data_IF_271699603956
#
_entry.id   IF_271699603956
#
_cell.length_a   1.000
_cell.length_b   1.000
_cell.length_c   1.000
_cell.angle_alpha   90.00
_cell.angle_beta   90.00
_cell.angle_gamma   90.00
#
_symmetry.space_group_name_H-M   'P 1'
#
loop_
_entity.id
_entity.type
_entity.pdbx_description
1 polymer ?
#
# COMPACT_ATOMS: atom_id res chain seq x y z
N UNK A 1 -48.78 8.76 8.76
CA UNK A 1 -47.60 7.83 8.99
C UNK A 1 -46.48 8.37 8.19
N UNK A 2 -45.47 8.52 8.87
CA UNK A 2 -44.36 8.99 8.17
C UNK A 2 -43.67 8.17 8.26
N UNK A 3 -42.93 7.05 7.15
CA UNK A 3 -42.20 6.08 7.22
C UNK A 3 -40.67 6.54 7.34
N UNK A 4 -39.84 6.60 8.58
CA UNK A 4 -38.91 6.92 8.81
C UNK A 4 -38.28 5.98 7.99
N UNK A 5 -37.27 6.05 7.13
CA UNK A 5 -36.14 5.69 6.19
C UNK A 5 -34.93 6.05 7.25
N UNK A 6 -34.81 5.10 8.06
CA UNK A 6 -33.95 5.65 8.46
C UNK A 6 -32.57 4.95 7.88
N UNK A 7 -31.69 5.69 7.41
CA UNK A 7 -30.50 5.27 6.60
C UNK A 7 -29.92 4.53 7.69
N UNK A 8 -29.83 3.12 6.98
CA UNK A 8 -29.12 1.87 7.86
C UNK A 8 -27.32 2.47 6.99
N UNK A 9 -26.80 2.69 7.94
CA UNK A 9 -25.32 2.42 8.19
C UNK A 9 -24.76 1.48 8.33
N UNK A 10 -24.74 0.75 7.25
CA UNK A 10 -24.20 -1.01 6.99
C UNK A 10 -22.53 -0.61 7.41
N UNK A 11 -22.57 -1.40 8.37
CA UNK A 11 -21.28 -0.88 8.38
C UNK A 11 -20.17 -1.59 7.17
N UNK A 12 -19.35 -0.68 7.11
CA UNK A 12 -18.31 -1.00 6.13
C UNK A 12 -17.63 -2.61 5.96
N UNK A 13 -18.03 -3.13 4.96
CA UNK A 13 -17.76 -4.65 4.65
C UNK A 13 -15.88 -4.49 4.73
N UNK A 14 -15.70 -5.42 5.61
CA UNK A 14 -14.43 -5.27 6.13
C UNK A 14 -12.96 -5.77 4.81
N UNK A 15 -12.23 -5.13 4.73
CA UNK A 15 -11.26 -5.22 3.75
C UNK A 15 -11.10 -7.04 3.14
N UNK A 16 -10.29 -7.29 2.32
CA UNK A 16 -9.82 -8.62 2.39
C UNK A 16 -9.35 -9.44 3.27
N UNK A 17 -8.33 -8.88 3.92
CA UNK A 17 -7.70 -9.54 5.02
C UNK A 17 -8.06 -9.83 6.26
N UNK A 18 -9.37 -8.95 6.08
CA UNK A 18 -10.69 -9.17 7.20
C UNK A 18 -11.37 -10.17 6.90
N UNK A 19 -11.95 -10.81 6.02
CA UNK A 19 -12.88 -11.53 5.63
C UNK A 19 -11.43 -12.77 5.52
N UNK A 20 -10.75 -12.90 4.76
CA UNK A 20 -10.05 -14.67 5.52
C UNK A 20 -9.26 -14.52 6.60
N UNK A 21 -8.74 -13.45 7.50
CA UNK A 21 -8.92 -13.91 9.20
C UNK A 21 -10.30 -13.99 9.98
N UNK A 22 -11.33 -13.53 9.30
CA UNK A 22 -12.86 -14.16 9.82
C UNK A 22 -12.93 -15.37 9.27
N UNK A 23 -12.52 -15.90 8.15
CA UNK A 23 -13.08 -16.87 8.04
C UNK A 23 -12.32 -18.11 8.46
N UNK A 24 -11.66 -18.10 8.74
CA UNK A 24 -10.14 -18.99 9.35
C UNK A 24 -10.05 -18.86 10.85
N UNK A 25 -10.57 -17.48 11.69
CA UNK A 25 -10.75 -17.31 12.64
C UNK A 25 -12.24 -18.30 13.36
N UNK A 26 -13.11 -18.93 12.74
CA UNK A 26 -13.92 -19.37 13.35
C UNK A 26 -13.24 -21.01 14.20
N UNK A 27 -11.84 -20.89 13.96
CA UNK A 27 -11.40 -21.98 15.00
C UNK A 27 -11.17 -20.75 16.60
N UNK A 28 -10.88 -19.92 16.21
CA UNK A 28 -10.77 -19.24 17.44
C UNK A 28 -9.55 -18.79 18.27
N UNK A 29 -9.08 -17.81 19.20
CA UNK A 29 -7.86 -17.35 19.20
C UNK A 29 -6.77 -17.87 18.96
N UNK A 30 -5.88 -18.90 18.98
CA UNK A 30 -4.26 -18.90 19.02
C UNK A 30 -4.17 -19.28 17.15
N UNK A 31 -5.33 -19.48 16.67
CA UNK A 31 -5.14 -19.49 15.06
C UNK A 31 -5.56 -18.10 14.21
N UNK A 32 -6.68 -17.27 15.08
CA UNK A 32 -6.38 -15.89 14.35
C UNK A 32 -5.41 -15.28 14.44
N UNK A 33 -4.77 -15.16 15.71
CA UNK A 33 -3.37 -14.85 16.14
C UNK A 33 -2.12 -15.39 15.09
N UNK A 34 -2.24 -16.40 14.74
CA UNK A 34 -1.34 -16.71 13.87
C UNK A 34 -1.34 -16.42 12.27
N UNK A 35 -2.42 -16.54 11.83
CA UNK A 35 -2.76 -15.90 10.59
C UNK A 35 -3.22 -14.56 10.54
N UNK A 36 -2.98 -13.92 11.18
CA UNK A 36 -2.90 -12.06 11.23
C UNK A 36 -1.03 -11.91 10.93
N UNK A 37 -0.52 -12.49 11.75
CA UNK A 37 1.31 -12.42 12.30
C UNK A 37 1.77 -13.18 10.48
N UNK A 38 0.65 -14.33 10.37
CA UNK A 38 1.35 -14.80 8.82
C UNK A 38 0.92 -14.14 7.79
N UNK A 39 0.00 -13.24 7.78
CA UNK A 39 -0.58 -12.15 7.03
C UNK A 39 0.30 -11.08 7.01
N UNK A 40 1.02 -10.82 7.83
CA UNK A 40 1.35 -9.37 8.01
C UNK A 40 2.97 -9.62 7.51
N UNK A 41 4.16 -10.61 7.74
CA UNK A 41 5.30 -11.53 7.50
C UNK A 41 4.97 -11.47 6.08
N UNK A 42 3.90 -11.74 5.17
CA UNK A 42 3.50 -12.08 3.63
C UNK A 42 3.73 -10.66 2.52
N UNK A 43 3.28 -9.59 3.34
CA UNK A 43 3.02 -8.70 3.20
C UNK A 43 4.33 -7.68 3.30
N UNK A 44 5.18 -8.14 4.70
CA UNK A 44 6.39 -7.30 4.42
C UNK A 44 7.28 -7.84 3.03
N UNK A 45 7.48 -9.52 3.15
CA UNK A 45 8.24 -9.89 2.11
C UNK A 45 8.21 -9.76 1.03
N UNK A 46 6.62 -9.00 0.05
CA UNK A 46 6.37 -8.81 -1.10
C UNK A 46 6.67 -7.42 -0.76
N UNK A 47 6.94 -6.64 -0.24
CA UNK A 47 7.50 -5.56 0.11
C UNK A 47 8.47 -5.28 -0.44
N UNK A 48 9.66 -6.23 0.45
CA UNK A 48 10.87 -6.58 0.34
C UNK A 48 11.50 -7.00 -1.08
N UNK A 49 10.50 -8.13 -1.40
CA UNK A 49 10.73 -8.72 -2.60
C UNK A 49 10.65 -7.53 -3.81
N UNK A 50 9.51 -6.87 -4.23
CA UNK A 50 9.21 -5.97 -4.79
C UNK A 50 10.44 -4.62 -4.71
N UNK A 51 10.76 -4.25 -3.54
CA UNK A 51 11.63 -3.23 -4.00
C UNK A 51 13.28 -4.03 -4.46
N UNK A 52 13.23 -5.22 -4.46
CA UNK A 52 14.48 -5.57 -5.42
C UNK A 52 14.33 -5.60 -6.63
N UNK A 53 12.86 -5.57 -7.43
CA UNK A 53 12.33 -5.50 -8.42
C UNK A 53 12.79 -3.58 -9.23
N UNK A 54 13.63 -3.32 -8.96
CA UNK A 54 13.91 -1.99 -9.31
C UNK A 54 14.84 -1.32 -11.13
N UNK A 55 14.47 -0.66 -12.09
CA UNK A 55 15.65 -0.04 -12.55
C UNK A 55 16.53 0.53 -11.97
N UNK A 56 17.59 0.81 -12.01
CA UNK A 56 18.46 1.56 -11.08
C UNK A 56 18.61 3.10 -11.74
N UNK A 57 18.55 4.06 -10.79
CA UNK A 57 18.29 5.81 -11.30
C UNK A 57 18.89 6.00 -9.95
N UNK A 58 19.59 7.39 -10.45
CA UNK A 58 20.19 8.16 -9.15
C UNK A 58 19.27 9.60 -9.30
N UNK A 59 19.09 10.10 -8.08
CA UNK A 59 19.43 9.53 -6.88
C UNK A 59 17.92 8.64 -6.62
N UNK A 60 17.01 8.62 -6.91
CA UNK A 60 15.93 7.79 -6.63
C UNK A 60 15.45 6.32 -7.32
N UNK A 61 15.76 5.31 -7.25
CA UNK A 61 15.52 4.21 -8.19
C UNK A 61 14.05 4.07 -8.26
N UNK A 62 13.61 3.39 -10.07
CA UNK A 62 12.08 2.82 -10.19
C UNK A 62 11.99 1.78 -9.92
N UNK A 63 11.56 1.58 -8.58
CA UNK A 63 11.04 0.05 -8.22
C UNK A 63 9.78 -0.26 -8.26
N UNK A 64 9.24 -1.86 -8.33
CA UNK A 64 7.76 -2.03 -8.05
C UNK A 64 7.52 -1.97 -6.58
N UNK A 65 7.82 -1.13 -6.10
CA UNK A 65 7.17 -1.03 -4.58
C UNK A 65 6.50 0.19 -4.32
N UNK A 66 6.00 0.49 -5.08
CA UNK A 66 4.85 1.49 -5.15
C UNK A 66 3.50 0.57 -5.35
N UNK A 67 3.36 -0.39 -6.47
CA UNK A 67 2.51 -1.11 -6.65
C UNK A 67 2.16 -1.83 -5.61
N UNK A 68 3.35 -2.45 -4.82
CA UNK A 68 3.15 -3.30 -3.50
C UNK A 68 2.52 -2.93 -2.83
N UNK A 69 3.06 -1.66 -2.30
CA UNK A 69 2.16 -0.78 -0.93
C UNK A 69 0.92 -0.18 -1.33
N UNK A 70 0.53 -0.16 -2.58
CA UNK A 70 -1.46 0.35 -3.18
C UNK A 70 -1.69 -0.61 -3.31
N UNK A 71 -1.24 -2.13 -3.16
CA UNK A 71 -1.83 -3.48 -3.65
C UNK A 71 -2.14 -3.66 -1.60
N UNK A 72 -1.10 -3.60 -1.30
CA UNK A 72 -1.10 -3.98 0.07
C UNK A 72 -2.01 -3.45 0.92
N UNK A 73 -2.27 -1.81 0.90
CA UNK A 73 -2.90 -1.17 1.44
C UNK A 73 -4.77 -1.45 1.06
N UNK A 74 -4.73 -1.48 -0.19
CA UNK A 74 -6.20 -1.86 -0.75
C UNK A 74 -6.43 -3.30 -0.06
N UNK A 75 -5.54 -4.16 -0.14
CA UNK A 75 -6.01 -5.44 -0.38
C UNK A 75 -6.49 -5.48 1.57
N UNK A 76 -5.35 -5.37 2.28
CA UNK A 76 -5.62 -5.13 3.60
C UNK A 76 -6.11 -4.33 4.39
N UNK A 77 -6.34 -3.16 4.19
CA UNK A 77 -7.71 -2.37 4.71
C UNK A 77 -6.48 -1.01 5.38
N UNK A 78 -6.87 -0.40 6.40
CA UNK A 78 -6.51 0.84 6.87
C UNK A 78 -5.44 0.79 7.81
N UNK A 79 -6.02 -0.69 8.62
CA UNK A 79 -5.32 -0.84 9.83
C UNK A 79 -4.33 -1.77 9.73
N UNK A 80 -4.36 -2.85 9.15
CA UNK A 80 -3.96 -3.80 8.90
C UNK A 80 -2.24 -3.94 7.78
N UNK A 81 -2.83 -2.58 6.16
CA UNK A 81 -2.56 -2.34 5.48
C UNK A 81 -1.33 -1.83 6.09
N UNK A 82 -1.63 -0.62 6.71
CA UNK A 82 -1.14 0.59 7.61
C UNK A 82 -0.28 -0.09 8.78
N UNK A 83 0.04 -1.16 9.80
CA UNK A 83 0.37 -1.97 10.10
C UNK A 83 1.74 -2.77 9.62
N UNK A 84 1.26 -3.40 8.32
CA UNK A 84 2.37 -4.03 7.58
C UNK A 84 3.25 -3.08 7.05
N UNK A 85 2.98 -1.78 6.43
CA UNK A 85 3.73 -0.93 5.82
C UNK A 85 4.68 0.05 6.63
N UNK A 86 4.03 -0.01 8.32
CA UNK A 86 5.32 0.32 9.19
C UNK A 86 6.15 -0.71 9.75
N UNK A 87 5.67 -2.11 9.95
CA UNK A 87 6.80 -2.74 10.07
C UNK A 87 7.70 -3.17 8.98
N UNK A 88 7.19 -2.95 7.98
CA UNK A 88 8.23 -3.03 6.77
C UNK A 88 9.43 -1.90 6.71
N UNK A 89 8.85 -0.77 7.19
CA UNK A 89 9.77 0.35 7.31
C UNK A 89 10.64 0.03 8.74
N UNK A 90 10.08 -0.13 9.80
CA UNK A 90 10.70 -0.36 10.99
C UNK A 90 11.59 -1.49 10.53
N UNK A 91 11.52 -2.41 9.76
CA UNK A 91 12.54 -3.83 10.07
C UNK A 91 13.57 -3.16 8.66
N UNK A 92 12.90 -2.45 8.13
CA UNK A 92 13.97 -1.67 7.51
C UNK A 92 15.06 -0.71 8.13
N UNK A 93 14.51 0.29 8.83
CA UNK A 93 15.08 1.08 9.98
C UNK A 93 16.23 0.21 10.66
N UNK A 94 15.78 -1.03 11.64
CA UNK A 94 16.61 -1.68 12.73
C UNK A 94 17.44 -2.60 11.33
N UNK A 95 18.03 -2.14 9.95
CA UNK A 95 18.89 -2.95 9.75
C UNK A 95 18.71 -4.26 8.25
N UNK A 96 17.33 -4.55 8.20
CA UNK A 96 17.24 -5.61 7.71
C UNK A 96 17.14 -5.36 6.33
N UNK A 97 17.82 -5.80 5.28
CA UNK A 97 17.97 -5.27 3.67
C UNK A 97 17.02 -5.82 2.89
N UNK A 98 15.52 -4.60 3.26
CA UNK A 98 14.75 -4.78 2.54
C UNK A 98 14.36 -3.75 1.84
N UNK A 99 15.18 -2.72 1.69
CA UNK A 99 14.71 -1.52 0.84
C UNK A 99 15.65 -1.81 -0.16
N UNK A 100 14.79 -0.89 -1.53
CA UNK A 100 16.20 -1.03 -2.81
C UNK A 100 17.24 -0.76 -2.41
N UNK A 101 18.11 -0.23 -2.25
CA UNK A 101 19.52 0.01 -1.91
C UNK A 101 20.16 0.18 -0.92
N UNK A 102 19.40 -0.54 0.12
CA UNK A 102 20.53 -0.88 1.62
C UNK A 102 19.57 -1.34 2.66
N UNK A 103 19.29 -0.57 3.68
CA UNK A 103 18.96 -0.76 4.91
C UNK A 103 19.52 0.68 6.24
N UNK A 104 18.93 0.78 7.24
CA UNK A 104 19.08 1.26 8.53
C UNK A 104 18.72 3.01 8.49
N UNK A 105 18.91 3.68 9.19
CA UNK A 105 18.50 4.93 9.69
C UNK A 105 19.13 6.11 8.37
N UNK A 106 20.43 5.77 7.65
CA UNK A 106 21.03 6.42 6.57
C UNK A 106 20.48 6.25 5.69
N UNK A 107 19.82 5.17 5.35
CA UNK A 107 18.98 4.82 3.66
C UNK A 107 17.60 5.72 3.73
N UNK A 108 17.10 5.75 4.99
CA UNK A 108 15.90 6.55 5.81
C UNK A 108 15.81 7.94 5.42
N UNK A 109 17.33 8.62 5.78
CA UNK A 109 17.49 9.92 5.89
C UNK A 109 18.38 10.15 4.39
N UNK A 110 18.51 9.51 3.18
CA UNK A 110 18.46 9.72 2.07
C UNK A 110 17.26 10.22 1.06
N UNK A 111 17.50 10.37 -0.43
CA UNK A 111 16.73 10.41 -1.29
C UNK A 111 15.62 9.90 -1.51
N UNK A 112 15.10 8.55 -0.79
CA UNK A 112 14.27 7.95 -0.88
C UNK A 112 13.30 8.10 0.29
N UNK A 113 14.34 8.94 1.25
CA UNK A 113 13.12 8.83 2.81
C UNK A 113 11.78 9.66 2.80
N UNK A 114 11.88 10.62 2.01
CA UNK A 114 9.96 10.97 1.81
C UNK A 114 9.37 10.45 0.88
N UNK A 115 9.82 9.22 0.00
CA UNK A 115 9.05 8.10 -0.62
C UNK A 115 8.70 7.39 0.55
N UNK A 116 9.94 6.97 1.47
CA UNK A 116 9.44 6.05 2.62
C UNK A 116 8.03 6.79 3.19
N UNK A 117 7.88 7.55 4.24
CA UNK A 117 7.14 8.74 4.77
C UNK A 117 5.74 8.58 3.36
N UNK A 118 5.77 8.52 2.71
CA UNK A 118 4.63 8.94 1.95
C UNK A 118 4.39 7.48 1.24
N UNK A 119 5.01 6.24 1.68
CA UNK A 119 4.13 4.51 1.39
C UNK A 119 3.39 4.61 2.90
N UNK A 120 3.92 5.36 4.14
CA UNK A 120 2.50 5.22 5.50
C UNK A 120 1.14 6.23 4.77
N UNK A 121 1.48 7.10 4.42
CA UNK A 121 1.01 8.16 4.29
C UNK A 121 -0.49 7.71 3.07
N UNK A 122 0.35 7.15 2.29
CA UNK A 122 -0.80 6.48 0.87
C UNK A 122 -1.52 5.30 1.68
N UNK A 123 -0.89 4.81 2.73
CA UNK A 123 -1.21 3.23 2.79
C UNK A 123 -2.26 3.63 3.94
N UNK A 124 -2.55 4.46 4.56
CA UNK A 124 -3.75 4.81 5.66
C UNK A 124 -4.28 5.27 4.64
N UNK A 125 -4.30 6.22 3.74
CA UNK A 125 -5.70 6.75 2.69
C UNK A 125 -5.74 5.55 1.80
N UNK A 126 -5.18 5.03 1.24
CA UNK A 126 -5.81 3.70 0.56
C UNK A 126 -6.60 2.55 1.21
N UNK A 127 -5.92 2.70 2.71
CA UNK A 127 -6.69 1.78 3.20
C UNK A 127 -7.96 2.24 3.78
N UNK A 128 -8.03 2.97 4.27
CA UNK A 128 -9.75 4.04 4.76
C UNK A 128 -11.04 3.67 3.40
N UNK A 129 -9.94 4.03 2.13
CA UNK A 129 -10.60 3.97 0.53
C UNK A 129 -11.61 2.47 0.53
N UNK A 130 -10.58 1.47 0.83
CA UNK A 130 -10.49 0.05 0.87
C UNK A 130 -11.85 -0.51 1.94
N UNK A 131 -11.31 0.51 2.96
CA UNK A 131 -12.28 -0.04 3.56
C UNK A 131 -14.03 0.88 3.55
N UNK A 132 -13.95 1.53 2.84
CA UNK A 132 -15.00 1.91 2.23
C UNK A 132 -15.87 1.82 0.97
N UNK A 133 -15.10 0.45 0.27
CA UNK A 133 -15.16 -0.17 -0.29
C UNK A 133 -15.01 0.09 -2.06
N UNK A 134 -13.73 1.00 -2.08
CA UNK A 134 -13.64 1.49 -3.34
C UNK A 134 -12.85 0.67 -3.56
N UNK A 135 -12.36 -0.74 -3.13
CA UNK A 135 -11.68 -1.50 -3.77
C UNK A 135 -12.51 -2.70 -4.65
N UNK A 136 -13.93 -2.46 -5.11
CA UNK A 136 -14.75 -3.28 -5.78
C UNK A 136 -14.96 -3.25 -6.99
N UNK A 137 -14.86 -1.52 -7.31
CA UNK A 137 -14.80 -0.99 -8.81
C UNK A 137 -13.78 -1.09 -9.42
N UNK A 138 -13.05 -0.75 -10.51
CA UNK A 138 -12.14 -0.44 -11.27
C UNK A 138 -11.98 0.74 -10.95
N UNK A 139 -12.61 1.53 -11.20
CA UNK A 139 -13.09 2.99 -11.60
C UNK A 139 -12.55 3.93 -10.25
N UNK A 140 -13.19 3.18 -9.10
CA UNK A 140 -12.36 3.84 -7.93
C UNK A 140 -11.36 3.17 -7.23
N UNK A 141 -11.13 2.29 -7.99
CA UNK A 141 -9.77 1.65 -7.30
C UNK A 141 -8.97 2.53 -8.18
N UNK A 142 -8.65 2.91 -9.52
CA UNK A 142 -8.35 3.97 -10.24
C UNK A 142 -8.04 5.17 -9.67
N UNK A 143 -8.90 5.46 -9.18
CA UNK A 143 -9.03 6.82 -8.35
C UNK A 143 -8.21 7.07 -7.05
N UNK A 144 -8.39 5.99 -6.50
CA UNK A 144 -7.55 5.91 -5.31
C UNK A 144 -6.37 5.60 -5.37
N UNK A 145 -5.92 4.95 -6.29
CA UNK A 145 -4.43 4.54 -6.34
C UNK A 145 -3.83 6.05 -7.13
N UNK A 146 -4.30 6.98 -7.94
CA UNK A 146 -3.66 8.24 -8.28
C UNK A 146 -3.70 8.88 -7.01
N UNK A 147 -4.78 8.90 -6.51
CA UNK A 147 -4.69 9.64 -5.02
C UNK A 147 -3.49 9.34 -4.16
N UNK A 148 -3.01 8.41 -3.78
CA UNK A 148 -1.78 7.38 -3.21
C UNK A 148 -0.84 7.75 -3.60
N UNK A 149 -0.53 7.57 -5.19
CA UNK A 149 0.60 7.94 -5.82
C UNK A 149 0.55 9.55 -5.31
N UNK A 150 0.05 10.53 -6.09
CA UNK A 150 0.47 11.75 -6.21
C UNK A 150 0.46 12.19 -3.91
N UNK A 151 0.24 11.49 -3.21
CA UNK A 151 0.65 11.44 -1.70
C UNK A 151 2.32 10.91 -1.56
N UNK A 152 2.43 10.00 -2.55
CA UNK A 152 4.19 9.62 -2.39
C UNK A 152 4.89 10.51 -2.92
N UNK A 153 4.45 11.04 -4.34
CA UNK A 153 5.26 12.06 -5.34
C UNK A 153 4.93 13.26 -4.04
N UNK A 154 4.12 13.83 -3.61
CA UNK A 154 4.13 14.93 -2.46
C UNK A 154 5.36 14.78 -1.49
N UNK A 155 5.23 13.82 -0.88
CA UNK A 155 6.02 13.70 0.44
C UNK A 155 7.67 13.53 -0.22
N UNK A 156 7.37 12.48 -1.44
CA UNK A 156 8.84 12.44 -1.45
C UNK A 156 9.62 13.10 -2.44
N UNK A 157 9.12 14.21 -3.07
CA UNK A 157 9.94 15.19 -3.95
C UNK A 157 9.80 16.33 -2.56
N UNK A 158 9.14 16.69 -1.73
CA UNK A 158 9.12 18.10 -0.75
C UNK A 158 10.41 17.61 -0.08
N UNK A 159 10.43 16.18 0.16
CA UNK A 159 12.01 15.70 1.12
C UNK A 159 13.12 16.06 -0.06
N UNK A 160 12.89 15.10 -0.83
CA UNK A 160 14.15 15.42 -2.19
C UNK A 160 14.37 17.03 -2.36
N UNK A 161 13.44 17.62 -2.66
CA UNK A 161 13.88 19.10 -2.75
C UNK A 161 14.67 19.75 -1.45
N UNK A 162 14.54 19.32 -0.38
CA UNK A 162 15.58 19.73 0.42
C UNK A 162 17.02 19.11 0.44
N UNK A 163 17.25 18.14 -0.36
CA UNK A 163 18.81 17.69 -0.64
C UNK A 163 19.33 18.18 -2.01
N UNK A 164 18.34 18.49 -2.70
CA UNK A 164 19.30 18.85 -4.22
C UNK A 164 18.29 20.00 -4.97
N UNK A 165 17.58 20.86 -4.30
CA UNK A 165 16.60 21.47 -5.02
C UNK A 165 15.46 21.13 -5.89
N UNK A 166 14.59 22.55 -6.35
CA UNK A 166 13.30 21.96 -6.68
C UNK A 166 13.34 21.19 -7.95
N UNK A 167 14.09 21.87 -8.91
CA UNK A 167 14.18 21.17 -10.47
C UNK A 167 14.42 19.92 -10.99
N UNK A 168 15.54 19.72 -9.89
CA UNK A 168 16.55 18.40 -9.75
C UNK A 168 15.50 17.14 -9.44
N UNK A 169 14.74 18.02 -8.08
CA UNK A 169 13.55 16.99 -7.35
C UNK A 169 12.41 16.64 -8.28
N UNK A 170 12.07 17.45 -9.05
CA UNK A 170 11.13 17.17 -10.21
C UNK A 170 11.45 16.14 -11.26
N UNK A 171 13.16 16.98 -11.44
CA UNK A 171 13.86 16.04 -12.50
C UNK A 171 13.85 14.43 -12.89
N UNK A 172 14.39 14.16 -11.44
CA UNK A 172 14.63 12.95 -10.82
C UNK A 172 13.66 11.80 -10.55
N UNK A 173 13.12 13.09 -9.29
CA UNK A 173 11.87 12.29 -8.64
C UNK A 173 10.82 11.95 -8.97
N UNK A 174 10.45 12.84 -10.03
CA UNK A 174 9.31 12.26 -11.01
C UNK A 174 9.30 11.97 -12.06
N UNK A 175 9.59 12.85 -12.92
CA UNK A 175 9.91 12.28 -14.73
C UNK A 175 10.03 10.98 -14.86
N UNK A 176 10.85 9.99 -14.22
CA UNK A 176 11.33 9.04 -14.70
C UNK A 176 10.33 7.98 -14.16
N UNK A 177 9.91 8.08 -13.26
CA UNK A 177 8.62 7.39 -13.03
C UNK A 177 6.99 7.38 -13.62
N UNK A 178 6.65 8.37 -14.19
CA UNK A 178 5.45 8.33 -15.03
C UNK A 178 5.33 7.41 -15.81
N UNK A 179 5.95 6.55 -16.28
CA UNK A 179 5.67 6.22 -17.86
C UNK A 179 5.95 4.45 -16.88
N UNK A 180 6.33 4.14 -16.17
CA UNK A 180 6.49 3.10 -14.71
C UNK A 180 4.98 2.97 -14.13
N UNK A 181 4.92 3.88 -13.92
CA UNK A 181 3.57 4.43 -12.57
C UNK A 181 2.27 4.48 -13.59
N UNK A 182 2.16 4.58 -15.01
CA UNK A 182 1.11 4.34 -15.04
C UNK A 182 0.61 2.88 -15.72
N UNK A 183 1.78 2.23 -16.03
CA UNK A 183 1.55 0.56 -16.20
C UNK A 183 1.24 -0.02 -14.87
N UNK A 184 1.70 0.18 -13.69
CA UNK A 184 1.15 -0.06 -12.15
C UNK A 184 -0.13 0.14 -12.02
N UNK A 185 -0.36 1.80 -12.53
CA UNK A 185 -1.98 2.00 -12.13
C UNK A 185 -2.53 1.45 -12.98
N UNK A 186 -2.25 0.71 -14.05
CA UNK A 186 -3.05 -0.04 -14.96
C UNK A 186 -3.49 -1.54 -14.17
N UNK A 187 -2.42 -2.14 -13.98
CA UNK A 187 -2.25 -3.40 -13.01
C UNK A 187 -3.03 -3.31 -11.62
N UNK A 188 -2.80 -2.37 -10.96
CA UNK A 188 -3.62 -2.03 -9.67
C UNK A 188 -5.19 -2.25 -10.09
N UNK A 189 -5.27 -1.39 -10.70
CA UNK A 189 -7.01 -1.40 -10.92
C UNK A 189 -7.59 -2.29 -11.85
N UNK A 190 -6.61 -3.28 -12.33
CA UNK A 190 -7.52 -4.45 -12.52
C UNK A 190 -6.86 -5.62 -11.17
N UNK A 191 -6.13 -5.65 -10.93
CA UNK A 191 -5.90 -7.37 -10.08
C UNK A 191 -6.67 -6.39 -9.32
N UNK A 192 -6.98 -5.31 -8.27
CA UNK A 192 -7.21 -5.58 -6.92
C UNK A 192 -8.78 -5.79 -6.83
N UNK A 193 -9.50 -5.13 -8.04
CA UNK A 193 -11.19 -5.70 -7.84
C UNK A 193 -11.08 -7.33 -8.14
N UNK A 194 -10.27 -7.99 -9.33
CA UNK A 194 -10.26 -8.85 -9.47
C UNK A 194 -9.92 -10.06 -8.19
N UNK A 195 -9.01 -9.94 -7.62
CA UNK A 195 -8.25 -10.42 -6.26
C UNK A 195 -9.87 -10.52 -5.14
N UNK A 196 -10.33 -8.90 -5.14
CA UNK A 196 -11.57 -8.79 -4.34
C UNK A 196 -13.03 -10.02 -4.27
N UNK A 197 -13.34 -10.06 -5.77
CA UNK A 197 -14.21 -10.81 -6.69
C UNK A 197 -13.45 -12.32 -5.77
N UNK A 198 -12.38 -12.94 -5.94
CA UNK A 198 -11.90 -14.15 -6.25
C UNK A 198 -12.20 -14.62 -4.40
N UNK A 199 -11.44 -13.84 -3.88
CA UNK A 199 -11.97 -13.58 -2.10
C UNK A 199 -13.36 -14.01 -1.50
N UNK A 200 -14.20 -13.18 -2.00
CA UNK A 200 -15.69 -13.17 -1.40
C UNK A 200 -16.48 -14.39 -2.18
N UNK A 201 -15.88 -15.00 -3.39
CA UNK A 201 -16.12 -16.69 -3.60
C UNK A 201 -16.06 -17.09 -3.10
N UNK A 202 -14.67 -17.40 -2.34
CA UNK A 202 -13.98 -18.19 -1.20
C UNK A 202 -14.79 -17.68 -0.22
N UNK A 203 -14.84 -17.12 0.44
CA UNK A 203 -15.44 -16.52 2.03
C UNK A 203 -16.89 -17.11 1.70
N UNK A 204 -17.33 -17.03 0.37
CA UNK A 204 -18.87 -17.52 0.67
C UNK A 204 -19.37 -18.54 1.00
N UNK A 205 -18.72 -19.21 0.74
CA UNK A 205 -18.89 -21.08 1.28
C UNK A 205 -18.66 -21.12 2.59
#
# INVERSE_FOLDING_TARGET
>A
MLQNSAFSMTAPAPAMAGQISRHVAKSGGLGEVVMTFALLMVGVCILAISARIQVPFYPVPVTMQTLAVMVIAMAYGSKFGSATLFSYLLAGFLGAPVFAGGAGFAYMAGPTGGYLAGFIAAGVVLGALADRGWTRNWQTTAVAIVLGTAIIYFLGVAWLTQLIGFDKAIAFGVMPFIYGDILKLVIAAVSVPFMWKLVSKLTRK
#
